data_IF_981342484706
#
_entry.id   IF_981342484706
#
_cell.length_a   1.000
_cell.length_b   1.000
_cell.length_c   1.000
_cell.angle_alpha   90.00
_cell.angle_beta   90.00
_cell.angle_gamma   90.00
#
_symmetry.space_group_name_H-M   'P 1'
#
loop_
_entity.id
_entity.type
_entity.pdbx_description
1 polymer ?
#
# COMPACT_ATOMS: atom_id res chain seq x y z
N UNK A 1 -3.59 9.63 -8.29
CA UNK A 1 -3.09 10.32 -6.94
C UNK A 1 -1.72 9.74 -7.03
N UNK A 2 -0.58 10.40 -5.95
CA UNK A 2 0.65 10.36 -6.12
C UNK A 2 1.29 9.21 -4.89
N UNK A 3 -0.01 9.49 -3.57
CA UNK A 3 0.72 8.69 -2.42
C UNK A 3 -0.32 7.33 -2.14
N UNK A 4 -1.37 7.59 -2.80
CA UNK A 4 -2.09 6.05 -2.56
C UNK A 4 -2.59 5.38 -3.81
N UNK A 5 -3.16 4.09 -3.64
CA UNK A 5 -3.58 3.60 -3.91
C UNK A 5 -5.36 2.86 -4.27
N UNK A 6 -5.81 2.85 -5.07
CA UNK A 6 -7.12 2.58 -5.15
C UNK A 6 -7.04 1.08 -5.97
N UNK A 7 -7.77 -0.01 -5.07
CA UNK A 7 -7.62 -1.09 -5.17
C UNK A 7 -9.36 -1.85 -5.70
N UNK A 8 -9.65 -2.38 -6.43
CA UNK A 8 -10.92 -3.14 -6.79
C UNK A 8 -10.78 -4.40 -6.88
N UNK A 9 -11.18 -5.37 -5.61
CA UNK A 9 -10.60 -6.89 -5.71
C UNK A 9 -12.02 -7.60 -5.51
N UNK A 10 -11.84 -8.50 -5.97
CA UNK A 10 -13.22 -9.96 -5.52
C UNK A 10 -12.02 -10.93 -5.65
N UNK A 11 -12.38 -11.82 -4.33
CA UNK A 11 -11.58 -12.66 -3.82
C UNK A 11 -12.94 -14.08 -3.66
N UNK A 12 -13.07 -15.58 -4.06
CA UNK A 12 -14.00 -16.34 -4.08
C UNK A 12 -13.11 -17.44 -2.72
N UNK A 13 -12.10 -17.57 -2.31
CA UNK A 13 -11.43 -18.54 -1.15
C UNK A 13 -11.13 -17.32 0.31
N UNK A 14 -10.28 -16.74 -0.57
CA UNK A 14 -9.61 -15.78 0.66
C UNK A 14 -10.20 -14.41 0.88
N UNK A 15 -10.22 -14.15 2.14
CA UNK A 15 -10.35 -13.02 2.94
C UNK A 15 -9.60 -11.84 1.96
N UNK A 16 -10.48 -10.43 1.94
CA UNK A 16 -9.91 -9.05 1.18
C UNK A 16 -8.76 -9.08 2.20
N UNK A 17 -9.09 -8.92 3.49
CA UNK A 17 -7.76 -8.32 4.65
C UNK A 17 -6.78 -9.52 4.49
N UNK A 18 -7.04 -10.70 3.83
CA UNK A 18 -5.55 -11.36 3.99
C UNK A 18 -4.79 -11.09 2.18
N UNK A 19 -5.30 -10.83 1.35
CA UNK A 19 -5.31 -10.21 0.44
C UNK A 19 -4.37 -9.15 0.16
N UNK A 20 -5.00 -7.89 1.04
CA UNK A 20 -4.19 -6.75 1.30
C UNK A 20 -3.02 -6.77 2.20
N UNK A 21 -3.12 -7.61 3.06
CA UNK A 21 -2.17 -7.79 4.20
C UNK A 21 -0.45 -8.54 3.28
N UNK A 22 -0.81 -9.27 2.20
CA UNK A 22 0.30 -9.95 1.91
C UNK A 22 0.33 -9.11 0.90
N UNK A 23 -0.24 -8.55 -0.36
CA UNK A 23 -0.01 -7.17 -1.03
C UNK A 23 1.04 -6.00 -0.68
N UNK A 24 0.39 -6.00 0.44
CA UNK A 24 1.21 -4.93 1.12
C UNK A 24 2.68 -4.89 1.67
N UNK A 25 2.94 -6.36 2.31
CA UNK A 25 3.79 -6.87 2.52
C UNK A 25 5.16 -7.15 1.30
N UNK A 26 4.38 -7.87 0.29
CA UNK A 26 5.24 -8.46 -1.24
C UNK A 26 5.59 -6.52 -1.61
N UNK A 27 4.75 -5.87 -1.72
CA UNK A 27 5.14 -4.56 -2.39
C UNK A 27 6.19 -3.61 -1.98
N UNK A 28 6.00 -3.70 -0.68
CA UNK A 28 6.80 -3.09 0.10
C UNK A 28 8.36 -3.62 0.42
N UNK A 29 8.62 -4.75 0.69
CA UNK A 29 9.85 -5.15 0.50
C UNK A 29 10.16 -5.54 -1.28
N UNK A 30 9.98 -5.15 -2.08
CA UNK A 30 10.07 -5.73 -3.37
C UNK A 30 10.37 -4.32 -3.56
N UNK A 31 9.75 -2.95 -3.23
CA UNK A 31 10.06 -1.25 -3.89
C UNK A 31 11.21 -0.83 -2.98
N UNK A 32 11.26 -1.35 -1.52
CA UNK A 32 12.23 -0.82 -0.88
C UNK A 32 13.67 -1.39 -1.28
N UNK A 33 13.71 -2.67 -1.92
CA UNK A 33 14.68 -3.10 -2.49
C UNK A 33 14.75 -2.65 -3.81
N UNK A 34 14.10 -2.31 -5.00
CA UNK A 34 14.58 -1.43 -5.72
C UNK A 34 14.82 -0.16 -5.75
N UNK A 35 14.46 0.59 -4.49
CA UNK A 35 14.81 2.08 -4.19
C UNK A 35 16.24 1.61 -3.80
N UNK A 36 16.48 0.86 -2.88
CA UNK A 36 17.97 0.36 -2.28
C UNK A 36 19.19 0.27 -3.49
N UNK A 37 18.55 -0.19 -4.27
CA UNK A 37 19.50 -1.31 -5.15
C UNK A 37 19.54 -0.06 -6.77
N UNK A 38 18.72 0.92 -7.39
CA UNK A 38 18.92 1.93 -8.09
C UNK A 38 19.94 2.81 -7.83
N UNK A 39 20.77 3.04 -8.01
CA UNK A 39 21.97 4.06 -8.14
C UNK A 39 21.50 5.45 -8.98
N UNK A 40 20.43 5.07 -10.05
CA UNK A 40 19.89 6.42 -10.23
C UNK A 40 19.04 7.79 -9.69
N UNK A 41 18.43 6.68 -8.64
CA UNK A 41 16.99 7.27 -8.04
C UNK A 41 17.86 8.01 -6.92
N UNK A 42 17.71 9.66 -7.10
CA UNK A 42 18.50 11.02 -6.50
C UNK A 42 18.07 10.87 -4.88
N UNK A 43 16.87 10.73 -4.86
CA UNK A 43 16.27 10.65 -3.80
C UNK A 43 16.56 9.22 -2.52
N UNK A 44 16.92 8.16 -3.05
CA UNK A 44 17.35 7.10 -2.75
C UNK A 44 17.25 6.97 -1.17
N UNK A 45 18.34 7.84 -0.65
CA UNK A 45 19.05 7.86 0.96
C UNK A 45 17.58 8.60 1.72
N UNK A 46 17.03 9.54 1.20
CA UNK A 46 16.04 10.06 1.80
C UNK A 46 15.05 9.23 2.32
N UNK A 47 14.46 8.22 0.99
CA UNK A 47 13.48 7.65 1.22
C UNK A 47 13.37 6.50 1.81
N UNK A 48 14.77 5.74 2.30
CA UNK A 48 15.02 4.92 3.07
C UNK A 48 14.91 5.35 4.30
N UNK A 49 15.74 6.42 4.44
CA UNK A 49 15.72 6.99 6.00
C UNK A 49 14.43 7.24 6.53
N UNK A 50 13.26 7.69 5.89
CA UNK A 50 12.42 7.97 5.71
C UNK A 50 11.53 6.84 6.45
N UNK A 51 11.87 5.90 5.70
CA UNK A 51 11.04 4.95 5.92
C UNK A 51 11.57 4.07 7.11
N UNK A 52 12.81 3.89 7.62
CA UNK A 52 13.41 3.35 8.74
C UNK A 52 13.09 4.20 9.77
N UNK A 53 13.00 5.54 10.02
CA UNK A 53 12.47 6.46 10.86
C UNK A 53 11.17 6.35 11.50
N UNK A 54 10.27 5.88 10.35
CA UNK A 54 8.36 5.52 10.57
C UNK A 54 8.47 3.91 10.80
N UNK A 55 9.23 2.74 10.35
CA UNK A 55 9.75 1.61 10.94
C UNK A 55 9.79 1.98 12.69
N UNK A 56 11.10 2.00 12.91
CA UNK A 56 11.63 2.55 14.00
C UNK A 56 9.85 2.98 15.09
N UNK A 57 8.92 3.49 14.49
CA UNK A 57 8.23 4.06 15.98
C UNK A 57 6.75 3.31 15.64
N UNK A 58 7.24 2.06 15.11
CA UNK A 58 5.88 0.86 14.67
C UNK A 58 6.30 -0.67 14.93
N UNK A 59 5.86 -0.93 16.56
CA UNK A 59 6.28 -2.50 16.76
C UNK A 59 6.06 -3.40 16.29
N UNK A 60 5.19 -3.64 15.25
CA UNK A 60 4.80 -4.14 14.40
C UNK A 60 5.61 -4.27 12.79
N UNK A 61 6.63 -3.54 12.80
CA UNK A 61 7.87 -3.44 11.55
C UNK A 61 9.24 -3.99 11.79
N UNK A 62 9.56 -4.54 11.64
CA UNK A 62 11.42 -4.54 11.62
C UNK A 62 12.43 -3.50 11.39
N UNK A 63 11.51 -3.25 10.60
CA UNK A 63 13.28 -2.26 9.92
C UNK A 63 12.37 -0.68 9.24
N UNK A 64 11.48 -1.39 8.16
CA UNK A 64 11.14 -0.26 7.23
C UNK A 64 9.56 0.01 7.74
N UNK A 65 9.00 1.00 6.95
CA UNK A 65 7.38 1.05 6.86
C UNK A 65 7.35 2.47 5.68
N UNK A 66 6.88 1.03 4.76
CA UNK A 66 6.35 1.51 3.75
C UNK A 66 4.75 2.62 3.87
N UNK A 67 3.97 0.94 4.02
CA UNK A 67 2.41 1.34 4.24
C UNK A 67 2.14 1.66 5.13
N UNK A 68 0.66 2.28 5.22
CA UNK A 68 0.02 3.05 6.60
C UNK A 68 -0.50 1.89 6.76
N UNK A 69 -0.71 1.44 8.23
CA UNK A 69 -1.40 0.20 9.19
C UNK A 69 -3.30 0.36 8.46
N UNK A 70 -3.60 1.76 8.31
CA UNK A 70 -5.12 2.03 8.14
C UNK A 70 -5.39 1.58 6.76
N UNK A 71 -6.25 0.55 6.29
CA UNK A 71 -7.01 0.65 5.09
C UNK A 71 -8.64 0.73 5.51
N UNK A 72 -8.92 1.84 4.32
CA UNK A 72 -10.58 1.93 4.32
C UNK A 72 -11.25 1.22 3.14
N UNK A 73 -11.52 0.00 3.62
CA UNK A 73 -12.07 -1.09 2.44
C UNK A 73 -13.67 -0.26 2.51
N UNK A 74 -13.93 -0.05 1.38
CA UNK A 74 -15.44 0.07 0.81
C UNK A 74 -16.03 -1.66 0.33
N UNK A 75 -17.04 -2.15 1.03
CA UNK A 75 -17.53 -3.02 0.27
C UNK A 75 -18.49 -3.06 -1.01
N UNK A 76 -18.51 -3.54 -1.68
CA UNK A 76 -18.92 -3.16 -2.97
C UNK A 76 -20.33 -4.14 -3.13
N UNK A 77 -21.04 -4.19 -2.60
CA UNK A 77 -21.94 -5.58 -2.78
C UNK A 77 -23.60 -5.45 -2.78
N UNK A 78 -23.31 -3.94 -3.26
CA UNK A 78 -24.79 -3.60 -4.75
C UNK A 78 -24.18 -2.72 -6.08
N UNK A 79 -24.91 -3.37 -7.09
CA UNK A 79 -24.87 -2.83 -8.53
C UNK A 79 -24.86 -1.02 -8.50
N UNK A 80 -25.25 -0.22 -7.30
CA UNK A 80 -25.47 0.81 -6.59
C UNK A 80 -24.06 2.03 -6.44
N UNK A 81 -23.56 1.09 -5.53
CA UNK A 81 -21.84 1.61 -5.59
C UNK A 81 -20.83 2.09 -6.59
N UNK A 82 -21.27 0.36 -7.24
CA UNK A 82 -20.03 0.84 -8.76
C UNK A 82 -20.64 2.03 -9.85
N UNK A 83 -21.68 2.04 -8.89
CA UNK A 83 -22.28 3.62 -9.92
C UNK A 83 -21.54 4.95 -9.45
N UNK A 84 -21.90 5.02 -8.40
CA UNK A 84 -21.50 6.22 -7.45
C UNK A 84 -19.97 6.84 -7.52
N UNK A 85 -18.90 5.49 -7.81
CA UNK A 85 -17.43 5.71 -7.59
C UNK A 85 -17.19 6.38 -9.11
N UNK A 86 -17.59 6.68 -10.23
CA UNK A 86 -18.09 6.97 -11.57
C UNK A 86 -17.68 8.46 -11.70
N UNK A 87 -19.19 8.83 -10.93
CA UNK A 87 -19.54 10.20 -10.42
C UNK A 87 -18.65 11.09 -10.06
N UNK A 88 -17.78 10.74 -8.73
CA UNK A 88 -17.13 11.69 -7.59
C UNK A 88 -15.58 11.95 -7.98
N UNK A 89 -15.64 11.16 -9.53
CA UNK A 89 -13.60 11.40 -9.95
C UNK A 89 -13.55 12.14 -11.25
N UNK A 90 -14.71 13.15 -10.89
CA UNK A 90 -13.84 14.20 -12.16
C UNK A 90 -13.66 15.04 -11.22
#
# INVERSE_FOLDING_TARGET
MSNHIHLIIRSQEQTQSSIIRDMKKHTAKTIIKEIAENPQESRREWMLWMFERAGKRNSNNTTYQFWQQHNHPIELNSNFLLRLNWRYGG
#
